data_IF_768722641609
#
_entry.id   IF_768722641609
#
_cell.length_a   1.000
_cell.length_b   1.000
_cell.length_c   1.000
_cell.angle_alpha   90.00
_cell.angle_beta   90.00
_cell.angle_gamma   90.00
#
_symmetry.space_group_name_H-M   'P 1'
#
loop_
_entity.id
_entity.type
_entity.pdbx_description
1 polymer ?
#
# COMPACT_ATOMS: atom_id res chain seq x y z
N UNK A 1 -0.60 -0.06 -4.46
CA UNK A 1 -1.22 -0.91 -3.14
C UNK A 1 -1.09 -1.87 -3.34
N UNK A 2 -0.58 -3.16 -4.41
CA UNK A 2 -0.65 -4.35 -4.75
C UNK A 2 1.16 -4.69 -4.55
N UNK A 3 1.73 -3.71 -4.86
CA UNK A 3 2.89 -4.39 -4.62
C UNK A 3 3.43 -3.90 -3.07
N UNK A 4 3.25 -2.69 -2.29
CA UNK A 4 3.06 -2.96 -1.48
C UNK A 4 2.91 -4.07 -0.64
N UNK A 5 1.71 -4.68 -0.80
CA UNK A 5 1.51 -5.76 0.18
C UNK A 5 2.43 -7.04 -0.56
N UNK A 6 2.58 -7.26 -1.39
CA UNK A 6 3.60 -7.93 -1.87
C UNK A 6 4.74 -7.90 -1.11
N UNK A 7 5.52 -6.55 -1.17
CA UNK A 7 6.82 -6.60 0.06
C UNK A 7 6.23 -7.12 1.08
N UNK A 8 4.93 -6.43 1.88
CA UNK A 8 5.17 -6.98 3.16
C UNK A 8 5.08 -8.40 3.48
N UNK A 9 4.21 -9.39 2.36
CA UNK A 9 4.38 -10.78 2.41
C UNK A 9 5.82 -11.18 2.29
N UNK A 10 6.48 -11.09 1.41
CA UNK A 10 7.67 -11.45 0.96
C UNK A 10 8.47 -11.41 2.34
N UNK A 11 8.78 -10.16 2.49
CA UNK A 11 9.99 -9.54 3.98
C UNK A 11 9.36 -9.94 5.34
N UNK A 12 7.62 -10.54 5.63
CA UNK A 12 7.61 -11.38 6.47
C UNK A 12 7.62 -12.64 6.50
N UNK A 13 8.18 -13.39 4.96
CA UNK A 13 7.95 -14.63 4.89
C UNK A 13 9.54 -15.03 5.30
N UNK A 14 10.26 -14.18 4.68
CA UNK A 14 11.77 -14.29 4.77
C UNK A 14 11.73 -14.18 6.02
N UNK A 15 11.89 -13.43 6.54
CA UNK A 15 11.89 -12.93 8.17
C UNK A 15 11.42 -14.48 9.18
N UNK A 16 10.34 -15.02 8.97
CA UNK A 16 9.64 -16.29 9.28
C UNK A 16 10.32 -17.12 8.78
N UNK A 17 10.79 -17.12 7.63
CA UNK A 17 11.35 -18.43 7.29
C UNK A 17 13.15 -18.11 7.68
N UNK A 18 13.95 -17.22 8.31
CA UNK A 18 15.36 -17.23 8.85
C UNK A 18 14.37 -17.74 10.61
N UNK A 19 13.63 -17.80 11.17
CA UNK A 19 13.34 -18.01 12.08
C UNK A 19 13.26 -19.33 12.51
N UNK A 20 12.95 -20.20 11.45
CA UNK A 20 12.26 -21.45 11.59
C UNK A 20 13.66 -22.58 11.13
N UNK A 21 14.26 -21.73 10.78
CA UNK A 21 16.34 -21.91 10.09
C UNK A 21 17.25 -22.41 11.43
N UNK A 22 16.85 -21.21 11.95
CA UNK A 22 18.13 -20.48 12.41
C UNK A 22 17.63 -20.33 14.47
N UNK A 23 16.11 -20.01 14.52
CA UNK A 23 16.32 -19.50 16.06
C UNK A 23 14.88 -20.63 16.51
N UNK A 24 14.41 -21.45 15.84
CA UNK A 24 13.40 -21.92 16.75
C UNK A 24 13.86 -23.10 17.74
N UNK A 25 14.80 -23.82 17.09
CA UNK A 25 16.05 -24.91 18.05
C UNK A 25 16.61 -24.29 19.01
N UNK A 26 17.12 -23.09 19.20
CA UNK A 26 17.72 -22.57 20.27
C UNK A 26 16.77 -21.92 21.13
N UNK A 27 17.42 -22.54 22.62
CA UNK A 27 16.78 -22.23 24.14
C UNK A 27 17.15 -20.60 24.46
N UNK A 28 17.06 -19.43 23.29
CA UNK A 28 17.01 -18.23 23.69
C UNK A 28 15.53 -17.73 23.53
N UNK A 29 15.23 -18.22 24.67
CA UNK A 29 13.34 -17.85 24.04
C UNK A 29 12.77 -16.73 24.26
N UNK A 30 13.13 -15.53 25.38
CA UNK A 30 13.09 -14.23 25.12
C UNK A 30 13.74 -13.27 24.01
N UNK A 31 14.96 -13.19 23.52
CA UNK A 31 15.32 -13.18 22.35
C UNK A 31 14.47 -13.51 21.06
N UNK A 32 14.07 -14.52 21.02
CA UNK A 32 13.25 -15.12 19.80
C UNK A 32 11.42 -14.43 19.76
N UNK A 33 11.11 -14.50 21.06
CA UNK A 33 9.99 -13.50 21.53
C UNK A 33 10.18 -11.97 20.65
N UNK A 34 11.70 -11.14 21.07
CA UNK A 34 11.24 -9.80 20.76
C UNK A 34 11.76 -10.06 19.01
N UNK A 35 12.42 -11.32 18.63
CA UNK A 35 12.61 -11.12 17.15
C UNK A 35 11.43 -11.24 16.82
N UNK A 36 10.42 -12.02 16.89
CA UNK A 36 9.31 -12.51 16.09
C UNK A 36 8.41 -10.97 16.22
N UNK A 37 8.44 -10.77 16.86
CA UNK A 37 7.43 -8.90 17.19
C UNK A 37 8.61 -8.43 16.46
N UNK A 38 9.70 -8.13 16.80
CA UNK A 38 10.45 -7.10 16.12
C UNK A 38 10.48 -7.14 14.15
N UNK A 39 10.36 -8.39 13.92
CA UNK A 39 10.57 -8.70 12.80
C UNK A 39 9.06 -8.81 11.92
N UNK A 40 8.21 -8.89 12.60
CA UNK A 40 6.57 -8.71 12.14
C UNK A 40 6.61 -6.76 12.06
N UNK A 41 6.84 -6.25 13.05
CA UNK A 41 6.64 -4.60 12.64
C UNK A 41 8.05 -4.10 11.62
N UNK A 42 9.04 -4.39 11.42
CA UNK A 42 10.05 -4.38 10.47
C UNK A 42 9.11 -4.52 9.06
N UNK A 43 8.52 -5.57 8.89
CA UNK A 43 8.10 -6.09 7.62
C UNK A 43 7.41 -5.16 7.39
N UNK A 44 6.17 -4.46 8.31
CA UNK A 44 5.17 -3.41 7.74
C UNK A 44 5.59 -2.27 7.43
N UNK A 45 6.77 -2.14 8.33
CA UNK A 45 7.08 -0.41 8.17
C UNK A 45 8.30 -0.28 7.13
N UNK A 46 8.80 -1.33 6.97
CA UNK A 46 9.92 -1.25 5.81
C UNK A 46 9.40 -0.56 4.39
N UNK A 47 8.14 -1.04 3.61
CA UNK A 47 8.07 -0.23 2.54
C UNK A 47 7.49 1.06 2.55
N UNK A 48 7.18 1.77 3.86
CA UNK A 48 7.13 3.27 3.69
C UNK A 48 8.35 3.82 4.55
N UNK A 49 9.06 3.26 4.53
CA UNK A 49 10.43 4.31 4.84
C UNK A 49 11.33 4.57 3.83
N UNK A 50 11.55 6.10 2.80
CA UNK A 50 12.00 6.35 2.40
C UNK A 50 13.41 6.59 2.16
N UNK A 51 14.25 5.85 1.05
CA UNK A 51 15.64 5.47 1.34
C UNK A 51 15.92 6.61 -0.33
N UNK A 52 16.78 7.50 -0.24
CA UNK A 52 17.87 8.04 -1.45
C UNK A 52 18.94 7.28 -1.55
N UNK A 53 18.78 6.70 -2.86
CA UNK A 53 19.17 6.14 -3.62
C UNK A 53 20.86 6.76 -3.56
N UNK A 54 21.62 6.05 -2.75
CA UNK A 54 23.22 6.25 -2.81
C UNK A 54 24.18 5.81 -3.78
N UNK A 55 23.52 5.42 -4.50
CA UNK A 55 24.03 4.56 -6.14
C UNK A 55 23.76 4.77 -7.00
N UNK A 56 22.90 6.11 -7.73
CA UNK A 56 22.83 6.79 -8.61
C UNK A 56 23.29 7.96 -8.92
N UNK A 57 24.83 7.95 -9.13
CA UNK A 57 25.51 9.17 -9.50
C UNK A 57 25.45 8.59 -10.71
N UNK A 58 24.03 9.37 -11.17
CA UNK A 58 23.98 9.56 -12.88
C UNK A 58 23.39 10.62 -12.73
N UNK A 59 23.94 12.01 -13.28
CA UNK A 59 23.01 12.69 -13.59
C UNK A 59 22.60 12.77 -15.27
N UNK A 60 21.30 12.29 -14.77
CA UNK A 60 20.40 11.85 -15.68
C UNK A 60 19.38 13.14 -15.60
N UNK A 61 19.54 14.45 -16.17
CA UNK A 61 18.33 15.25 -16.39
C UNK A 61 17.20 14.21 -16.75
N UNK A 62 16.04 13.93 -15.93
CA UNK A 62 14.97 13.26 -16.84
C UNK A 62 13.92 14.26 -16.89
N UNK A 63 13.90 14.22 -18.76
CA UNK A 63 12.70 15.14 -19.29
C UNK A 63 11.27 13.85 -19.24
N UNK A 64 10.67 14.81 -18.41
CA UNK A 64 9.31 14.22 -17.93
C UNK A 64 8.04 14.68 -18.93
N UNK A 65 7.80 13.74 -20.08
CA UNK A 65 6.60 14.13 -20.70
C UNK A 65 5.19 13.85 -20.45
N UNK A 66 4.96 14.99 -19.91
CA UNK A 66 3.37 15.57 -19.34
C UNK A 66 2.20 14.51 -20.29
N UNK A 67 1.12 13.97 -19.45
CA UNK A 67 -0.13 13.53 -20.39
C UNK A 67 -0.48 14.46 -21.57
N UNK A 68 -1.04 14.25 -22.82
CA UNK A 68 -1.30 15.24 -23.29
C UNK A 68 -2.74 15.89 -23.32
N UNK A 69 -3.41 17.54 -22.97
CA UNK A 69 -3.84 18.10 -22.35
C UNK A 69 -5.32 17.95 -23.48
N UNK A 70 -5.67 16.90 -23.55
CA UNK A 70 -6.82 17.11 -24.19
C UNK A 70 -8.27 18.52 -24.16
N UNK A 71 -8.29 19.47 -24.54
CA UNK A 71 -8.66 20.34 -24.21
C UNK A 71 -9.99 20.24 -25.22
N UNK A 72 -10.85 19.00 -24.49
CA UNK A 72 -12.13 18.84 -25.06
C UNK A 72 -13.32 19.84 -23.76
N UNK A 73 -13.73 20.38 -23.94
CA UNK A 73 -14.49 21.00 -23.06
C UNK A 73 -15.26 20.47 -22.28
N UNK A 74 -14.78 20.67 -20.49
CA UNK A 74 -15.43 20.32 -19.42
C UNK A 74 -16.81 20.76 -19.41
N UNK A 75 -17.68 19.84 -20.18
CA UNK A 75 -18.95 19.45 -19.99
C UNK A 75 -19.25 18.49 -18.89
N UNK A 76 -19.02 18.92 -17.62
CA UNK A 76 -19.24 18.09 -16.69
C UNK A 76 -20.91 17.70 -16.17
N UNK A 77 -21.28 16.85 -17.16
CA UNK A 77 -22.81 16.84 -16.14
C UNK A 77 -23.15 15.45 -16.14
N UNK A 78 -23.62 14.86 -15.30
CA UNK A 78 -23.94 13.65 -13.83
C UNK A 78 -23.04 12.73 -14.58
N UNK A 79 -22.44 12.25 -13.79
CA UNK A 79 -21.27 10.74 -13.80
C UNK A 79 -22.29 10.14 -13.28
N UNK A 80 -22.47 9.40 -14.60
CA UNK A 80 -22.88 7.88 -14.17
C UNK A 80 -21.71 7.23 -13.73
N UNK A 81 -21.80 6.75 -12.19
CA UNK A 81 -21.21 6.02 -11.12
C UNK A 81 -20.46 4.61 -12.09
N UNK A 82 -19.44 4.61 -13.03
CA UNK A 82 -19.22 3.69 -13.45
C UNK A 82 -18.64 2.82 -12.18
N UNK A 83 -18.91 1.97 -11.77
CA UNK A 83 -18.79 0.72 -10.54
C UNK A 83 -17.47 0.48 -11.70
N UNK A 84 -15.74 0.51 -11.06
CA UNK A 84 -15.13 -0.20 -11.67
C UNK A 84 -14.76 -1.73 -10.71
N UNK A 85 -14.40 -2.19 -11.24
CA UNK A 85 -13.62 -4.12 -10.68
C UNK A 85 -12.95 -3.14 -9.70
N UNK A 86 -12.32 -2.51 -9.16
CA UNK A 86 -11.29 -1.66 -8.07
C UNK A 86 -12.00 -1.44 -6.71
N UNK A 87 -13.25 -1.06 -7.21
CA UNK A 87 -14.24 -0.85 -6.11
C UNK A 87 -14.46 -1.61 -5.56
N UNK A 88 -15.46 -2.90 -6.23
CA UNK A 88 -15.98 -4.02 -5.93
C UNK A 88 -14.85 -5.13 -4.98
N UNK A 89 -13.55 -4.95 -5.26
CA UNK A 89 -12.58 -5.63 -4.85
C UNK A 89 -12.04 -4.69 -3.49
N UNK A 90 -12.30 -3.41 -3.08
CA UNK A 90 -11.97 -2.80 -1.91
C UNK A 90 -12.96 -2.82 -1.12
N UNK A 91 -14.44 -3.01 -1.53
CA UNK A 91 -15.92 -2.90 -0.95
C UNK A 91 -15.71 -4.50 -0.53
N UNK A 92 -15.43 -5.62 -0.81
CA UNK A 92 -15.16 -6.88 -0.67
C UNK A 92 -13.91 -7.29 0.36
N UNK A 93 -13.22 -6.48 0.13
CA UNK A 93 -11.71 -6.51 1.48
C UNK A 93 -12.38 -6.04 2.51
N UNK A 94 -12.97 -4.63 2.35
CA UNK A 94 -13.55 -4.35 3.80
C UNK A 94 -14.62 -4.62 4.47
N UNK A 95 -15.70 -5.64 3.56
CA UNK A 95 -16.37 -6.32 4.61
C UNK A 95 -16.15 -7.65 5.20
N UNK A 96 -14.57 -8.17 4.43
CA UNK A 96 -14.02 -9.24 5.46
C UNK A 96 -13.56 -8.41 6.24
N UNK A 97 -12.52 -7.91 6.44
CA UNK A 97 -11.85 -7.18 7.37
C UNK A 97 -13.13 -6.58 8.47
N UNK A 98 -13.93 -6.05 8.18
CA UNK A 98 -14.83 -5.62 9.05
C UNK A 98 -15.30 -7.05 9.70
N UNK A 99 -15.96 -8.13 8.95
CA UNK A 99 -16.22 -9.41 9.68
C UNK A 99 -15.18 -9.68 10.71
N UNK A 100 -13.92 -9.56 10.23
CA UNK A 100 -13.34 -10.28 11.64
C UNK A 100 -12.66 -9.52 12.33
N UNK A 101 -13.10 -8.32 11.98
CA UNK A 101 -13.10 -7.37 13.19
C UNK A 101 -14.15 -7.53 14.44
N UNK A 102 -15.23 -7.77 13.85
CA UNK A 102 -16.51 -8.33 14.67
C UNK A 102 -16.24 -9.64 15.43
N UNK A 103 -15.84 -10.36 14.74
CA UNK A 103 -15.25 -11.59 15.51
C UNK A 103 -14.39 -11.82 16.21
N UNK A 104 -13.30 -10.80 15.84
CA UNK A 104 -12.17 -10.33 17.15
C UNK A 104 -13.05 -9.48 18.43
N UNK A 105 -13.51 -9.12 18.34
CA UNK A 105 -14.27 -8.00 19.58
C UNK A 105 -15.28 -9.00 19.89
N UNK A 106 -16.06 -10.15 19.13
CA UNK A 106 -16.98 -10.80 19.96
C UNK A 106 -16.20 -11.58 20.89
N UNK A 107 -15.05 -12.38 20.33
CA UNK A 107 -14.26 -13.29 20.90
C UNK A 107 -13.58 -12.88 22.34
N UNK A 108 -13.18 -11.29 22.41
CA UNK A 108 -12.86 -10.94 23.33
C UNK A 108 -13.89 -10.64 24.80
N UNK A 109 -15.10 -10.39 24.04
CA UNK A 109 -16.44 -10.17 24.32
C UNK A 109 -16.90 -10.95 25.56
N UNK A 110 -16.48 -12.40 25.29
CA UNK A 110 -16.97 -13.86 24.98
C UNK A 110 -15.94 -14.12 26.84
N UNK A 111 -14.61 -14.23 26.31
CA UNK A 111 -13.49 -13.73 27.42
C UNK A 111 -14.28 -12.81 29.12
N UNK A 112 -14.18 -11.94 28.58
CA UNK A 112 -14.51 -10.91 29.69
C UNK A 112 -16.24 -11.04 30.43
N UNK A 113 -16.94 -11.91 29.55
CA UNK A 113 -18.27 -12.32 29.95
C UNK A 113 -18.21 -13.78 30.65
N UNK A 114 -16.96 -14.43 30.70
CA UNK A 114 -16.78 -15.31 31.89
C UNK A 114 -17.23 -15.29 33.09
N UNK A 115 -18.17 -15.95 33.69
CA UNK A 115 -18.75 -15.32 35.10
C UNK A 115 -18.13 -16.87 35.87
N UNK A 116 -17.60 -16.21 36.96
CA UNK A 116 -16.43 -16.75 37.59
C UNK A 116 -16.35 -16.24 39.17
N UNK A 117 -15.66 -17.10 40.13
CA UNK A 117 -15.45 -16.17 41.43
C UNK A 117 -14.05 -15.71 41.34
N UNK A 118 -13.81 -14.43 41.65
CA UNK A 118 -12.95 -13.86 41.82
C UNK A 118 -11.98 -13.47 42.89
N UNK A 119 -10.77 -14.21 42.66
CA UNK A 119 -10.10 -14.35 43.90
C UNK A 119 -8.54 -13.96 43.67
N UNK A 120 -8.06 -13.29 44.76
CA UNK A 120 -6.74 -13.27 44.95
C UNK A 120 -5.57 -14.36 46.10
N UNK A 121 -4.87 -15.11 44.58
CA UNK A 121 -4.58 -16.47 45.35
C UNK A 121 -2.81 -16.29 44.60
N UNK A 122 -1.46 -16.24 45.87
CA UNK A 122 -0.39 -16.11 45.86
C UNK A 122 0.18 -14.60 44.92
N UNK A 123 -0.72 -13.27 45.49
CA UNK A 123 -0.61 -11.99 44.62
C UNK A 123 -0.67 -12.06 43.43
N UNK A 124 -1.44 -13.43 42.98
CA UNK A 124 -2.36 -13.26 41.34
C UNK A 124 -3.54 -13.40 41.23
N UNK A 125 -4.06 -12.35 40.44
CA UNK A 125 -5.55 -12.91 39.99
C UNK A 125 -6.11 -14.44 39.50
N UNK A 126 -6.99 -14.72 40.01
CA UNK A 126 -7.51 -15.71 39.34
C UNK A 126 -9.21 -15.49 39.36
N UNK A 127 -9.59 -16.49 38.34
CA UNK A 127 -11.28 -16.51 38.05
C UNK A 127 -11.37 -17.81 38.18
N UNK A 128 -12.20 -18.69 39.19
CA UNK A 128 -12.71 -19.46 39.55
C UNK A 128 -14.24 -19.59 38.64
N UNK A 129 -13.94 -20.53 37.59
CA UNK A 129 -15.21 -21.12 36.26
C UNK A 129 -16.01 -22.28 37.00
N UNK A 130 -17.43 -22.32 37.16
CA UNK A 130 -17.96 -23.16 37.43
C UNK A 130 -17.93 -24.45 36.49
N UNK A 131 -17.77 -23.72 35.06
CA UNK A 131 -17.40 -24.70 33.82
C UNK A 131 -16.33 -25.77 33.48
N UNK A 132 -16.45 -26.17 33.19
CA UNK A 132 -15.10 -27.15 32.78
C UNK A 132 -14.09 -26.43 31.84
N UNK A 133 -12.83 -26.04 32.54
CA UNK A 133 -11.75 -25.56 31.64
C UNK A 133 -10.57 -26.03 31.56
N UNK A 134 -9.88 -26.02 31.39
CA UNK A 134 -8.35 -26.09 30.86
C UNK A 134 -8.07 -25.01 31.74
N UNK A 135 -7.20 -24.98 32.96
CA UNK A 135 -6.52 -23.82 33.09
C UNK A 135 -5.85 -22.73 32.10
N UNK A 136 -6.00 -21.57 31.88
CA UNK A 136 -5.48 -20.75 30.97
C UNK A 136 -5.24 -19.27 31.41
N UNK A 137 -4.33 -18.33 30.93
CA UNK A 137 -4.61 -17.07 31.23
C UNK A 137 -4.62 -15.87 30.38
N UNK A 138 -5.29 -15.04 31.05
CA UNK A 138 -5.86 -13.99 30.01
C UNK A 138 -5.46 -12.82 30.26
N UNK A 139 -4.70 -11.69 29.77
CA UNK A 139 -4.12 -10.63 30.16
C UNK A 139 -3.51 -10.18 31.44
N UNK A 140 -4.27 -10.16 32.73
CA UNK A 140 -3.66 -10.47 34.24
C UNK A 140 -4.13 -11.04 35.13
N UNK A 141 -4.82 -12.16 34.73
CA UNK A 141 -5.67 -12.89 35.29
C UNK A 141 -5.62 -14.27 34.66
N UNK A 142 -5.49 -15.38 35.54
CA UNK A 142 -5.52 -16.64 35.44
C UNK A 142 -7.08 -17.29 35.89
N UNK A 143 -7.71 -18.14 34.61
CA UNK A 143 -8.86 -18.19 34.71
C UNK A 143 -8.87 -20.33 34.60
N UNK A 144 -9.36 -20.73 35.77
CA UNK A 144 -10.00 -22.16 36.06
C UNK A 144 -11.10 -22.97 36.09
N UNK A 145 -10.75 -23.98 36.04
CA UNK A 145 -12.20 -24.24 36.54
C UNK A 145 -11.99 -25.38 38.07
N UNK A 146 -13.35 -24.77 38.95
CA UNK A 146 -12.97 -25.11 40.36
C UNK A 146 -12.37 -26.65 40.82
N UNK A 147 -12.46 -27.71 39.80
CA UNK A 147 -11.88 -28.55 39.62
C UNK A 147 -10.49 -29.12 39.58
N UNK A 148 -9.79 -27.82 39.62
CA UNK A 148 -8.45 -27.72 39.48
C UNK A 148 -7.94 -27.16 41.14
N UNK A 149 -8.53 -26.91 42.13
CA UNK A 149 -8.24 -26.98 43.46
C UNK A 149 -8.74 -27.66 44.25
N UNK A 150 -7.64 -28.04 44.84
CA UNK A 150 -7.15 -29.57 45.58
C UNK A 150 -7.29 -28.93 47.62
N UNK A 151 -7.99 -28.98 48.27
CA UNK A 151 -8.16 -27.89 49.18
C UNK A 151 -7.88 -26.27 49.30
N UNK A 152 -8.66 -25.79 48.41
CA UNK A 152 -8.02 -24.40 47.83
C UNK A 152 -6.86 -23.61 47.58
N UNK A 153 -6.21 -24.79 47.05
CA UNK A 153 -4.57 -24.69 46.63
C UNK A 153 -4.65 -25.46 45.10
N UNK A 154 -4.36 -24.59 44.37
CA UNK A 154 -3.64 -25.19 42.77
C UNK A 154 -2.39 -25.85 42.81
N UNK A 155 -2.19 -26.58 42.17
CA UNK A 155 -1.14 -27.42 41.69
C UNK A 155 0.18 -26.03 41.00
N UNK A 156 1.68 -26.76 42.02
CA UNK A 156 2.14 -25.43 41.83
C UNK A 156 2.72 -25.02 40.64
N UNK A 157 3.10 -25.88 39.92
CA UNK A 157 3.68 -26.65 38.84
C UNK A 157 2.69 -25.65 37.18
N UNK A 158 1.43 -25.81 37.65
CA UNK A 158 0.14 -25.25 36.90
C UNK A 158 0.70 -23.68 37.19
N UNK A 159 0.57 -23.89 38.05
CA UNK A 159 0.42 -21.67 39.19
C UNK A 159 1.87 -21.15 38.37
N UNK A 160 3.04 -21.66 38.35
CA UNK A 160 3.56 -20.90 37.75
C UNK A 160 3.76 -20.91 36.36
N UNK A 161 3.43 -21.95 35.83
CA UNK A 161 2.87 -21.67 34.41
C UNK A 161 2.48 -20.56 33.94
N UNK A 162 1.07 -20.82 34.09
CA UNK A 162 -0.44 -19.90 34.16
C UNK A 162 0.39 -17.93 34.63
N UNK A 163 0.97 -18.14 35.50
CA UNK A 163 1.72 -17.07 35.81
C UNK A 163 3.01 -16.47 34.92
N UNK A 164 3.52 -17.31 34.35
CA UNK A 164 4.77 -17.04 33.34
C UNK A 164 4.03 -15.96 32.04
N UNK A 165 2.93 -16.83 31.65
CA UNK A 165 2.16 -15.78 30.59
C UNK A 165 1.24 -14.47 31.27
N UNK A 166 0.66 -14.74 32.31
CA UNK A 166 0.42 -13.22 32.85
C UNK A 166 1.55 -12.56 32.95
N UNK A 167 2.43 -12.61 33.54
CA UNK A 167 3.66 -11.96 34.06
C UNK A 167 4.48 -11.39 32.64
N UNK A 168 4.65 -12.03 31.63
CA UNK A 168 5.23 -11.89 30.36
C UNK A 168 4.24 -11.12 29.62
N UNK A 169 2.85 -11.01 29.55
CA UNK A 169 1.98 -10.37 29.02
C UNK A 169 1.80 -11.14 27.84
N UNK A 170 1.67 -12.54 27.62
CA UNK A 170 2.10 -13.50 26.35
C UNK A 170 0.49 -13.11 25.37
N UNK A 171 -1.07 -12.32 26.35
CA UNK A 171 -1.97 -12.30 25.82
C UNK A 171 -2.04 -11.21 24.88
N UNK A 172 -1.32 -9.97 25.06
CA UNK A 172 -0.78 -8.96 24.35
C UNK A 172 -0.40 -9.34 23.09
N UNK A 173 0.56 -10.20 22.97
CA UNK A 173 1.59 -10.45 21.72
C UNK A 173 0.09 -11.20 20.63
N UNK A 174 -0.41 -11.97 21.25
CA UNK A 174 -1.20 -12.52 20.58
C UNK A 174 -2.43 -11.36 20.03
N UNK A 175 -3.16 -11.01 20.70
CA UNK A 175 -3.88 -9.81 20.09
C UNK A 175 -3.35 -8.77 19.37
N UNK A 176 -2.30 -8.64 19.29
CA UNK A 176 -1.32 -7.51 18.34
C UNK A 176 -1.20 -8.60 17.23
N UNK A 177 -1.52 -9.67 16.97
CA UNK A 177 -1.11 -10.59 15.75
C UNK A 177 -2.69 -10.95 15.61
N UNK A 178 -3.17 -11.27 16.24
CA UNK A 178 -4.93 -11.09 15.60
C UNK A 178 -5.41 -9.77 14.87
N UNK A 179 -5.28 -8.61 15.71
CA UNK A 179 -5.47 -7.28 15.54
C UNK A 179 -4.98 -7.12 14.00
N UNK A 180 -3.80 -7.31 13.60
CA UNK A 180 -3.03 -7.12 12.29
C UNK A 180 -3.61 -8.29 11.85
N UNK A 181 -3.52 -9.37 11.81
CA UNK A 181 -4.61 -10.21 10.81
C UNK A 181 -6.15 -9.79 10.24
N UNK A 182 -6.60 -8.51 11.21
CA UNK A 182 -8.23 -8.29 10.48
C UNK A 182 -7.27 -7.48 9.56
N UNK A 183 -6.58 -6.61 9.42
CA UNK A 183 -6.48 -5.75 7.69
C UNK A 183 -5.23 -6.23 7.16
N UNK A 184 -4.89 -7.33 7.34
CA UNK A 184 -3.71 -8.17 6.60
C UNK A 184 -3.68 -9.79 6.15
N UNK A 185 -5.70 -10.30 6.27
CA UNK A 185 -5.51 -11.51 6.38
C UNK A 185 -5.46 -12.07 5.13
N UNK A 186 -5.03 -11.65 4.21
CA UNK A 186 -4.36 -12.12 2.93
C UNK A 186 -2.63 -12.67 3.26
N UNK A 187 -2.59 -12.34 4.24
CA UNK A 187 -0.88 -12.59 4.46
C UNK A 187 -1.08 -14.09 5.40
N UNK A 188 -0.19 -14.89 4.09
CA UNK A 188 -0.21 -16.27 4.86
C UNK A 188 0.50 -16.37 6.54
N UNK A 189 1.77 -15.63 6.18
CA UNK A 189 2.82 -14.98 7.17
C UNK A 189 2.53 -15.28 8.58
N UNK A 190 1.43 -14.67 9.00
CA UNK A 190 0.62 -14.32 10.07
C UNK A 190 -0.16 -15.20 10.79
N UNK A 191 -0.37 -16.23 9.93
CA UNK A 191 -0.79 -17.32 10.85
C UNK A 191 0.05 -18.38 11.22
N UNK A 192 1.44 -18.03 10.70
CA UNK A 192 2.35 -18.98 10.88
C UNK A 192 3.49 -18.12 12.07
N UNK A 193 3.10 -16.76 12.09
CA UNK A 193 3.82 -15.94 13.01
C UNK A 193 3.27 -16.12 14.72
N UNK A 194 2.03 -16.46 14.20
CA UNK A 194 1.18 -16.87 15.88
C UNK A 194 1.44 -17.78 16.07
N UNK A 195 1.84 -18.62 15.18
CA UNK A 195 1.75 -20.64 15.67
C UNK A 195 3.54 -20.67 16.59
N UNK A 196 4.41 -19.87 15.78
CA UNK A 196 5.84 -19.60 16.22
C UNK A 196 5.94 -18.89 17.50
N UNK A 197 4.55 -17.82 17.41
CA UNK A 197 4.88 -16.93 18.87
C UNK A 197 3.76 -17.94 20.11
N UNK A 198 2.81 -18.58 19.87
CA UNK A 198 2.14 -19.25 20.62
C UNK A 198 3.36 -20.86 21.34
N UNK A 199 3.73 -20.76 20.14
CA UNK A 199 4.99 -22.04 20.74
C UNK A 199 6.24 -21.65 21.58
N UNK A 200 6.78 -20.57 21.31
CA UNK A 200 8.03 -20.17 22.06
C UNK A 200 7.33 -19.14 23.31
N UNK A 201 5.92 -18.93 23.91
CA UNK A 201 5.64 -18.53 25.07
C UNK A 201 5.25 -19.66 25.74
N UNK A 202 4.88 -21.18 25.01
CA UNK A 202 4.82 -22.51 25.63
C UNK A 202 6.36 -22.56 26.34
N UNK A 203 7.33 -22.48 25.77
CA UNK A 203 9.04 -22.20 26.06
C UNK A 203 9.44 -21.65 26.80
N UNK A 204 8.75 -20.33 27.11
CA UNK A 204 8.98 -19.31 28.41
C UNK A 204 8.64 -20.03 29.68
N UNK A 205 6.93 -20.69 29.46
CA UNK A 205 6.24 -20.74 30.70
C UNK A 205 6.93 -22.17 31.19
N UNK A 206 7.45 -22.92 30.15
CA UNK A 206 8.08 -23.93 30.67
C UNK A 206 9.20 -23.92 31.19
N UNK A 207 10.31 -23.03 30.35
CA UNK A 207 11.33 -22.59 30.93
C UNK A 207 11.74 -22.21 32.84
N UNK A 208 10.28 -21.15 32.85
CA UNK A 208 9.92 -20.22 34.33
C UNK A 208 9.81 -21.44 35.14
N UNK A 209 9.03 -22.86 34.72
CA UNK A 209 8.66 -24.00 35.78
C UNK A 209 10.06 -24.41 36.31
N UNK A 210 10.26 -24.92 34.90
CA UNK A 210 11.79 -25.58 35.55
C UNK A 210 12.85 -24.84 36.19
N UNK A 211 13.65 -23.47 35.98
CA UNK A 211 13.98 -22.80 37.32
C UNK A 211 13.61 -23.05 38.94
N UNK A 212 12.57 -23.41 39.02
CA UNK A 212 12.13 -23.89 40.44
C UNK A 212 12.61 -25.09 40.65
N UNK A 213 13.52 -25.60 40.12
CA UNK A 213 14.20 -26.55 40.48
C UNK A 213 13.36 -28.19 40.59
N UNK A 214 11.92 -28.06 39.19
CA UNK A 214 11.27 -29.18 39.72
C UNK A 214 12.12 -30.31 38.68
N UNK A 215 11.63 -31.18 38.91
CA UNK A 215 12.32 -32.83 37.52
C UNK A 215 11.58 -32.20 36.27
N UNK A 216 12.11 -32.95 35.64
CA UNK A 216 11.81 -32.78 34.04
C UNK A 216 10.32 -33.92 33.73
N UNK A 217 10.87 -35.08 34.10
CA UNK A 217 10.33 -36.08 33.93
C UNK A 217 8.69 -35.78 34.41
N UNK A 218 8.48 -35.51 35.93
CA UNK A 218 7.90 -35.39 36.65
C UNK A 218 6.76 -34.21 35.86
N UNK A 219 7.46 -33.15 35.32
CA UNK A 219 6.54 -31.91 34.81
C UNK A 219 5.89 -32.81 33.42
N UNK A 220 6.88 -33.00 32.73
CA UNK A 220 6.21 -33.86 31.33
C UNK A 220 5.05 -34.56 31.65
N UNK A 221 5.25 -35.71 32.52
CA UNK A 221 4.34 -36.05 33.00
C UNK A 221 2.48 -35.74 33.15
N UNK A 222 2.84 -34.67 34.21
CA UNK A 222 1.83 -33.41 34.42
C UNK A 222 1.35 -33.01 33.00
N UNK A 223 1.75 -32.35 32.05
CA UNK A 223 1.29 -32.08 31.15
C UNK A 223 0.59 -32.55 30.11
N UNK A 224 1.05 -33.94 30.30
CA UNK A 224 0.99 -34.97 29.64
C UNK A 224 -1.05 -35.74 30.40
N UNK A 225 -0.33 -35.33 31.65
CA UNK A 225 -2.07 -35.83 32.15
C UNK A 225 -3.03 -34.75 32.14
N UNK A 226 -2.67 -33.14 32.31
CA UNK A 226 -3.42 -32.33 31.97
C UNK A 226 -4.19 -32.62 30.46
N UNK A 227 -3.43 -32.71 28.96
CA UNK A 227 -3.99 -33.03 27.89
C UNK A 227 -4.20 -33.81 27.72
N UNK A 228 -4.62 -35.25 28.48
CA UNK A 228 -5.20 -36.45 28.82
C UNK A 228 -6.81 -36.28 29.13
N UNK A 229 -6.68 -35.13 30.17
CA UNK A 229 -8.33 -34.68 30.91
C UNK A 229 -8.69 -33.70 30.05
N UNK A 230 -8.11 -32.67 29.05
CA UNK A 230 -8.74 -32.19 28.38
C UNK A 230 -9.27 -32.75 27.19
N UNK A 231 -8.84 -33.89 26.60
CA UNK A 231 -9.05 -34.82 25.40
C UNK A 231 -10.49 -35.23 25.51
N UNK A 232 -11.14 -35.50 26.56
CA UNK A 232 -12.63 -35.74 26.73
C UNK A 232 -13.32 -35.12 26.07
N UNK A 233 -13.15 -34.11 25.11
CA UNK A 233 -14.39 -32.87 25.34
C UNK A 233 -14.64 -32.65 23.66
N UNK A 234 -13.34 -33.19 22.88
CA UNK A 234 -13.00 -32.32 22.05
C UNK A 234 -11.95 -33.66 20.01
N UNK A 235 -12.90 -33.69 18.88
CA UNK A 235 -12.20 -34.51 18.09
C UNK A 235 -11.09 -33.18 17.19
N UNK A 236 -10.46 -32.21 17.66
CA UNK A 236 -9.35 -31.73 16.93
C UNK A 236 -7.79 -31.85 17.29
N UNK A 237 -7.22 -32.88 18.05
CA UNK A 237 -6.40 -32.81 18.59
C UNK A 237 -5.21 -34.08 18.19
N UNK A 238 -5.25 -33.84 17.28
CA UNK A 238 -3.91 -34.25 16.15
C UNK A 238 -2.92 -32.90 16.22
N UNK A 239 -2.99 -31.30 16.06
CA UNK A 239 -2.37 -30.13 16.33
C UNK A 239 -1.90 -30.31 17.53
N UNK A 240 -2.34 -30.43 18.58
CA UNK A 240 -1.66 -30.33 19.82
C UNK A 240 -0.46 -31.03 20.19
N UNK A 241 -0.51 -32.23 19.74
CA UNK A 241 0.64 -33.34 20.34
C UNK A 241 2.03 -32.53 19.79
N UNK A 242 2.22 -32.62 18.43
CA UNK A 242 3.33 -31.89 17.39
C UNK A 242 3.77 -30.31 18.67
N UNK A 243 3.13 -29.52 19.47
CA UNK A 243 3.27 -28.82 20.20
C UNK A 243 3.74 -29.02 21.41
N UNK A 244 3.15 -30.31 21.90
CA UNK A 244 3.33 -30.83 23.47
C UNK A 244 4.97 -31.70 22.94
N UNK A 245 5.19 -32.58 21.83
CA UNK A 245 6.72 -33.04 21.47
C UNK A 245 7.87 -31.94 21.59
N UNK A 246 7.23 -31.07 20.44
CA UNK A 246 8.39 -30.09 20.58
C UNK A 246 8.81 -29.26 21.97
N UNK A 247 7.55 -28.79 22.93
CA UNK A 247 7.72 -28.50 24.55
C UNK A 247 8.99 -29.29 24.98
N UNK A 248 8.91 -30.71 25.04
CA UNK A 248 9.69 -31.76 25.50
C UNK A 248 11.07 -31.57 25.31
N UNK A 249 11.00 -31.77 23.87
CA UNK A 249 12.29 -31.80 23.32
C UNK A 249 13.15 -30.39 23.89
N UNK A 250 12.70 -29.45 24.20
CA UNK A 250 13.28 -28.14 24.22
C UNK A 250 13.62 -27.94 25.67
N UNK A 251 12.60 -28.76 26.50
CA UNK A 251 12.71 -29.37 28.32
C UNK A 251 14.16 -29.36 28.35
N UNK A 252 14.51 -30.22 27.29
CA UNK A 252 16.06 -31.04 27.82
C UNK A 252 16.90 -30.99 26.80
N UNK A 253 16.63 -30.02 25.77
CA UNK A 253 17.41 -29.01 25.10
C UNK A 253 18.82 -28.72 25.94
N UNK A 254 20.13 -28.74 25.20
CA UNK A 254 21.22 -27.88 25.38
C UNK A 254 21.21 -26.72 23.63
N UNK A 255 21.39 -25.34 23.81
CA UNK A 255 21.96 -24.12 23.89
C UNK A 255 23.11 -24.34 22.58
N UNK A 256 22.95 -24.95 21.26
CA UNK A 256 24.12 -24.97 20.44
C UNK A 256 25.24 -23.77 21.13
N UNK A 257 26.60 -24.33 20.38
CA UNK A 257 27.77 -23.23 20.78
C UNK A 257 27.93 -21.93 20.03
N UNK A 258 27.17 -22.35 18.80
CA UNK A 258 26.53 -21.00 18.16
C UNK A 258 25.36 -19.87 18.24
N UNK A 259 24.82 -20.46 19.29
CA UNK A 259 23.52 -19.68 19.40
C UNK A 259 23.71 -18.09 19.43
N UNK A 260 25.17 -17.70 19.74
CA UNK A 260 25.49 -16.46 19.96
C UNK A 260 25.55 -15.33 18.24
N UNK A 261 26.19 -16.38 17.63
CA UNK A 261 26.49 -16.38 16.19
C UNK A 261 25.21 -15.82 15.59
N UNK A 262 24.17 -16.70 16.09
CA UNK A 262 22.75 -17.06 15.31
C UNK A 262 22.05 -15.29 15.01
N UNK A 263 22.33 -15.17 16.51
CA UNK A 263 21.60 -13.87 16.53
C UNK A 263 22.52 -12.67 16.09
N UNK A 264 23.60 -12.72 15.31
CA UNK A 264 24.55 -11.61 14.48
C UNK A 264 24.00 -12.00 13.30
N UNK A 265 23.86 -12.94 12.96
CA UNK A 265 23.39 -13.24 11.73
C UNK A 265 21.86 -12.60 10.75
N UNK A 266 21.26 -11.79 12.24
CA UNK A 266 20.25 -11.22 11.56
C UNK A 266 20.22 -9.97 11.60
N UNK A 267 21.31 -9.16 11.81
CA UNK A 267 21.95 -7.89 11.77
C UNK A 267 21.74 -8.06 9.63
N UNK A 268 22.68 -8.87 8.85
CA UNK A 268 22.70 -8.50 7.70
C UNK A 268 21.66 -8.88 6.94
N UNK A 269 20.91 -9.84 7.35
CA UNK A 269 19.63 -10.32 7.23
C UNK A 269 18.63 -9.12 6.80
N UNK A 270 18.37 -8.18 8.01
CA UNK A 270 17.87 -7.16 8.15
C UNK A 270 17.95 -6.04 7.27
N UNK A 271 19.36 -5.72 6.92
CA UNK A 271 20.16 -5.21 6.11
C UNK A 271 19.72 -4.97 4.90
N UNK A 272 19.90 -6.35 4.50
CA UNK A 272 19.48 -6.27 2.65
C UNK A 272 18.23 -6.49 2.80
N UNK A 273 17.16 -6.99 3.63
CA UNK A 273 15.50 -6.85 3.38
C UNK A 273 15.20 -5.17 3.26
N UNK A 274 16.30 -4.40 4.11
CA UNK A 274 15.67 -3.20 4.16
C UNK A 274 15.95 -2.37 2.33
N UNK A 275 17.48 -2.91 2.20
CA UNK A 275 17.71 -2.15 0.99
C UNK A 275 17.18 -2.76 -0.44
N UNK A 276 16.61 -3.83 -0.32
CA UNK A 276 15.15 -4.87 -1.01
C UNK A 276 14.05 -4.09 -1.15
N UNK A 277 13.53 -3.91 0.07
CA UNK A 277 12.08 -3.31 -0.04
C UNK A 277 11.86 -2.08 0.52
N UNK A 278 12.52 -1.74 1.15
CA UNK A 278 12.71 0.36 1.08
C UNK A 278 11.77 0.78 0.07
N UNK A 279 11.15 2.01 0.29
CA UNK A 279 10.96 2.92 -0.89
C UNK A 279 12.02 3.68 -1.51
N UNK A 280 12.53 3.20 -2.73
CA UNK A 280 13.59 4.18 -3.44
C UNK A 280 12.34 5.53 -3.52
N UNK A 281 13.10 6.49 -3.12
CA UNK A 281 12.36 8.03 -3.59
C UNK A 281 14.02 8.21 -4.53
N UNK A 282 13.29 8.41 -5.94
CA UNK A 282 14.00 9.51 -6.55
C UNK A 282 13.73 10.99 -5.84
N UNK A 283 14.50 11.70 -5.97
CA UNK A 283 14.48 13.15 -5.38
C UNK A 283 13.38 13.74 -6.13
N UNK A 284 12.39 13.83 -5.89
CA UNK A 284 11.47 14.64 -6.45
C UNK A 284 11.62 15.72 -5.55
N UNK A 285 11.50 16.89 -6.15
CA UNK A 285 11.17 17.88 -5.08
C UNK A 285 9.70 17.86 -5.30
N UNK A 286 8.88 18.03 -4.00
CA UNK A 286 7.55 18.00 -3.91
C UNK A 286 7.34 19.54 -3.87
N UNK A 287 7.17 19.89 -5.10
CA UNK A 287 6.83 21.37 -5.55
C UNK A 287 5.33 21.61 -4.52
N UNK A 288 5.52 22.67 -3.52
CA UNK A 288 4.55 23.04 -3.35
C UNK A 288 2.95 22.88 -3.87
N UNK A 289 2.15 22.31 -3.62
CA UNK A 289 1.15 22.58 -4.36
C UNK A 289 0.65 23.88 -4.36
N UNK A 290 1.12 24.86 -5.84
CA UNK A 290 0.66 26.04 -5.74
C UNK A 290 -1.43 25.76 -5.49
N UNK A 291 -1.42 26.72 -4.46
CA UNK A 291 -3.44 26.62 -4.45
C UNK A 291 -3.96 27.24 -5.54
N UNK A 292 -4.83 26.33 -6.28
CA UNK A 292 -5.87 26.89 -7.07
C UNK A 292 -6.16 28.30 -7.62
N UNK A 293 -6.18 29.02 -6.19
CA UNK A 293 -6.53 30.46 -6.03
C UNK A 293 -5.59 31.50 -6.61
N UNK A 294 -4.39 30.86 -6.75
CA UNK A 294 -3.48 32.42 -7.57
C UNK A 294 -3.25 31.94 -9.37
N UNK A 295 -3.90 31.20 -9.74
CA UNK A 295 -3.74 31.11 -11.26
C UNK A 295 -5.23 31.49 -11.86
N UNK A 296 -6.06 32.18 -11.12
CA UNK A 296 -7.13 33.50 -11.90
C UNK A 296 -6.52 34.24 -11.65
N UNK A 297 -5.40 35.06 -11.25
CA UNK A 297 -5.13 36.80 -11.30
C UNK A 297 -4.29 36.63 -12.16
N UNK A 298 -2.99 35.65 -12.58
CA UNK A 298 -1.69 36.22 -13.47
C UNK A 298 -2.74 35.85 -14.85
N UNK A 299 -4.09 35.22 -15.17
CA UNK A 299 -4.97 34.75 -16.21
C UNK A 299 -5.64 36.33 -16.82
N UNK A 300 -5.47 37.57 -15.80
CA UNK A 300 -6.46 38.73 -16.67
C UNK A 300 -5.49 40.12 -16.22
N UNK A 301 -4.41 39.84 -16.09
CA UNK A 301 -3.16 40.86 -15.64
C UNK A 301 -2.38 40.75 -17.04
N UNK A 302 -1.60 39.51 -18.31
CA UNK A 302 -1.04 39.88 -19.01
C UNK A 302 -1.57 39.97 -20.46
N UNK A 303 -2.94 39.86 -20.05
CA UNK A 303 -3.97 40.16 -21.60
C UNK A 303 -4.02 41.89 -22.27
N UNK A 304 -3.09 42.53 -21.50
CA UNK A 304 -3.63 43.83 -22.12
C UNK A 304 -2.11 44.70 -22.29
N UNK A 305 -0.91 43.66 -22.81
CA UNK A 305 0.43 44.80 -22.90
C UNK A 305 1.05 44.32 -24.01
N UNK A 306 0.00 43.37 -24.94
CA UNK A 306 0.78 43.20 -26.55
C UNK A 306 -0.46 43.34 -27.40
N UNK A 307 -0.38 44.57 -27.68
CA UNK A 307 -0.89 45.43 -28.87
C UNK A 307 0.00 46.21 -29.41
N UNK A 308 0.37 45.52 -30.70
CA UNK A 308 0.71 46.34 -31.55
C UNK A 308 1.41 45.55 -32.75
N UNK A 309 0.53 45.33 -34.42
CA UNK A 309 1.30 45.25 -35.32
C UNK A 309 1.45 43.52 -35.99
N UNK A 310 0.34 43.06 -36.89
CA UNK A 310 0.38 41.86 -37.61
C UNK A 310 -0.63 40.98 -37.29
N UNK A 311 -1.42 40.82 -35.83
CA UNK A 311 -2.54 39.69 -35.77
C UNK A 311 -3.60 40.02 -36.33
N UNK A 312 -4.11 41.35 -36.74
CA UNK A 312 -5.52 41.55 -37.10
C UNK A 312 -6.18 40.57 -38.17
N UNK A 313 -5.59 39.48 -38.89
CA UNK A 313 -6.15 39.19 -39.63
C UNK A 313 -6.18 37.58 -39.20
N UNK A 314 -5.90 36.90 -38.52
CA UNK A 314 -6.24 35.53 -37.54
C UNK A 314 -6.84 35.67 -36.34
N UNK A 315 -7.46 36.80 -35.99
CA UNK A 315 -8.62 36.56 -35.00
C UNK A 315 -10.25 36.83 -35.22
N UNK A 316 -10.50 37.49 -36.39
CA UNK A 316 -11.24 37.52 -36.96
C UNK A 316 -12.21 36.32 -37.21
N UNK A 317 -11.18 35.26 -37.16
CA UNK A 317 -11.86 33.75 -38.25
C UNK A 317 -12.52 33.13 -36.75
N UNK A 318 -11.64 33.48 -35.33
CA UNK A 318 -12.17 32.88 -34.54
C UNK A 318 -13.80 33.44 -33.17
N UNK A 319 -13.94 34.48 -34.17
CA UNK A 319 -15.36 35.61 -33.23
C UNK A 319 -16.15 35.36 -34.11
N UNK A 320 -16.25 34.97 -35.44
CA UNK A 320 -17.69 34.71 -36.18
C UNK A 320 -18.49 33.17 -35.65
N UNK A 321 -17.94 32.35 -35.25
CA UNK A 321 -18.55 31.18 -34.74
C UNK A 321 -19.08 31.04 -33.33
N UNK A 322 -19.38 32.37 -32.74
CA UNK A 322 -19.81 32.58 -31.28
C UNK A 322 -21.05 33.59 -31.54
N UNK A 323 -21.52 34.21 -33.09
CA UNK A 323 -22.40 35.23 -32.45
C UNK A 323 -23.66 34.61 -33.62
N UNK A 324 -24.52 33.76 -33.43
CA UNK A 324 -25.92 33.54 -34.02
C UNK A 324 -26.69 32.21 -33.08
N UNK A 325 -26.95 32.81 -31.66
CA UNK A 325 -27.93 32.44 -31.31
C UNK A 325 -28.91 33.30 -30.44
N UNK A 326 -29.61 34.51 -30.91
CA UNK A 326 -30.80 34.59 -29.96
C UNK A 326 -31.36 35.97 -30.74
N UNK A 327 -32.91 35.74 -30.25
CA UNK A 327 -33.99 35.63 -30.75
C UNK A 327 -35.30 34.29 -31.54
N UNK A 328 -35.76 33.84 -30.98
CA UNK A 328 -36.89 34.33 -30.79
C UNK A 328 -38.03 33.47 -29.54
N UNK A 329 -38.81 34.63 -28.60
CA UNK A 329 -39.42 33.81 -28.24
C UNK A 329 -40.92 34.17 -29.01
N UNK A 330 -41.75 33.33 -29.47
CA UNK A 330 -43.15 33.27 -29.22
C UNK A 330 -44.11 32.56 -28.89
N UNK A 331 -45.33 32.48 -27.85
CA UNK A 331 -46.02 31.75 -27.61
C UNK A 331 -46.96 30.91 -28.65
N UNK A 332 -47.74 29.78 -28.10
CA UNK A 332 -49.18 29.28 -27.41
C UNK A 332 -49.46 27.95 -28.07
N UNK A 333 -50.01 27.37 -27.03
CA UNK A 333 -51.53 26.45 -26.96
C UNK A 333 -50.93 24.88 -27.32
N UNK A 334 -51.15 24.34 -26.42
CA UNK A 334 -52.32 23.00 -26.68
C UNK A 334 -53.03 22.61 -27.77
N UNK A 335 -52.57 21.14 -28.08
CA UNK A 335 -53.53 19.88 -28.01
C UNK A 335 -53.38 18.80 -28.02
N UNK A 336 -53.75 17.80 -27.16
CA UNK A 336 -52.99 16.54 -26.70
C UNK A 336 -53.57 15.62 -28.55
N UNK A 337 -52.66 14.36 -28.35
CA UNK A 337 -53.09 13.20 -28.62
C UNK A 337 -51.81 12.45 -29.02
N UNK A 338 -52.08 11.34 -28.44
CA UNK A 338 -51.15 10.42 -28.43
C UNK A 338 -50.45 10.00 -29.52
N UNK A 339 -49.16 9.46 -29.21
CA UNK A 339 -48.29 7.72 -29.57
C UNK A 339 -47.04 8.25 -28.59
N UNK A 340 -46.54 7.49 -28.17
CA UNK A 340 -45.34 7.04 -27.14
C UNK A 340 -44.17 6.86 -28.57
N UNK A 341 -43.44 7.63 -28.92
CA UNK A 341 -42.24 7.71 -29.79
C UNK A 341 -41.14 8.26 -28.37
N UNK A 342 -40.25 7.30 -27.92
CA UNK A 342 -38.98 7.38 -27.90
C UNK A 342 -38.32 8.33 -28.18
N UNK A 343 -37.64 9.69 -27.59
CA UNK A 343 -36.97 10.75 -28.82
C UNK A 343 -35.82 10.23 -28.85
N UNK A 344 -34.68 9.72 -29.80
CA UNK A 344 -33.76 9.12 -29.89
C UNK A 344 -32.89 10.10 -29.28
N UNK A 345 -31.19 9.28 -28.39
CA UNK A 345 -30.72 10.02 -27.50
C UNK A 345 -30.08 10.63 -28.18
N UNK A 346 -29.58 12.01 -27.50
CA UNK A 346 -28.88 13.09 -27.94
C UNK A 346 -27.41 12.20 -28.72
N UNK A 347 -27.11 12.30 -30.18
CA UNK A 347 -26.01 11.73 -30.66
C UNK A 347 -24.61 12.91 -29.81
N UNK A 348 -24.12 11.36 -29.01
CA UNK A 348 -22.62 12.53 -29.05
C UNK A 348 -22.04 12.50 -30.00
N UNK A 349 -21.51 14.09 -30.26
CA UNK A 349 -20.12 14.24 -30.72
C UNK A 349 -18.72 13.68 -31.12
N UNK A 350 -19.12 12.77 -31.64
CA UNK A 350 -17.93 12.05 -32.08
C UNK A 350 -16.55 13.02 -32.47
N UNK A 351 -15.96 13.34 -31.23
CA UNK A 351 -15.11 14.20 -31.69
C UNK A 351 -13.72 12.97 -31.48
N UNK A 352 -13.05 12.35 -32.33
CA UNK A 352 -12.02 10.89 -31.95
C UNK A 352 -10.40 12.14 -32.25
N UNK A 353 -9.68 12.38 -31.07
CA UNK A 353 -8.33 13.28 -31.46
C UNK A 353 -7.60 12.40 -32.18
N UNK A 354 -6.68 13.72 -32.65
CA UNK A 354 -5.75 12.72 -33.53
C UNK A 354 -4.85 11.84 -32.74
N UNK A 355 -4.00 11.21 -32.96
CA UNK A 355 -3.03 9.79 -32.42
C UNK A 355 -1.93 9.42 -33.10
N UNK A 356 -0.92 9.63 -32.81
CA UNK A 356 0.27 9.31 -33.06
C UNK A 356 1.06 7.75 -33.20
N UNK A 357 1.29 7.08 -34.54
CA UNK A 357 1.68 5.79 -34.84
C UNK A 357 2.07 5.33 -33.94
N UNK A 358 1.40 4.58 -33.25
CA UNK A 358 1.73 3.37 -31.86
C UNK A 358 1.34 4.07 -30.26
N UNK A 359 0.94 4.68 -30.75
CA UNK A 359 -0.03 5.87 -29.67
C UNK A 359 0.73 6.83 -29.01
N UNK A 360 0.38 7.44 -27.74
CA UNK A 360 1.00 8.45 -27.16
C UNK A 360 2.49 8.21 -26.23
N UNK A 361 2.38 6.89 -26.06
CA UNK A 361 3.70 6.25 -25.41
C UNK A 361 4.65 6.25 -26.49
N UNK A 362 4.58 5.87 -27.64
CA UNK A 362 5.89 6.16 -28.60
C UNK A 362 5.75 7.28 -28.74
N UNK A 363 5.07 8.08 -28.95
CA UNK A 363 5.72 9.60 -29.24
C UNK A 363 6.34 9.67 -27.72
N UNK A 364 6.08 9.54 -26.77
CA UNK A 364 7.04 10.18 -25.71
C UNK A 364 8.28 9.29 -25.57
N UNK A 365 8.62 7.93 -25.87
CA UNK A 365 9.96 7.48 -26.48
C UNK A 365 10.72 7.95 -27.13
N UNK A 366 10.10 7.90 -28.29
CA UNK A 366 10.89 8.82 -29.50
C UNK A 366 11.06 10.09 -29.01
N UNK A 367 10.32 11.03 -28.61
CA UNK A 367 10.79 12.38 -27.92
C UNK A 367 12.18 12.61 -26.85
N UNK A 368 12.01 11.51 -26.02
CA UNK A 368 12.62 11.48 -25.05
C UNK A 368 14.33 10.89 -25.56
N UNK A 369 14.10 9.97 -26.73
CA UNK A 369 15.20 9.52 -27.06
C UNK A 369 16.06 10.37 -27.73
N UNK A 370 14.96 11.39 -28.70
CA UNK A 370 15.70 12.44 -29.63
C UNK A 370 16.42 13.57 -28.39
N UNK A 371 15.83 14.00 -27.57
CA UNK A 371 16.05 14.67 -26.92
C UNK A 371 17.12 15.24 -26.37
N UNK A 372 18.29 16.19 -26.47
CA UNK A 372 19.73 16.69 -26.29
C UNK A 372 19.77 17.11 -25.20
N UNK A 373 19.81 16.37 -23.57
CA UNK A 373 20.16 16.99 -22.56
C UNK A 373 21.76 17.64 -22.37
N UNK A 374 22.22 17.28 -23.20
CA UNK A 374 24.17 18.12 -22.94
C UNK A 374 23.64 19.31 -23.49
N UNK A 375 22.96 19.60 -23.62
CA UNK A 375 22.87 21.25 -24.30
C UNK A 375 22.44 22.33 -22.74
N UNK A 376 22.21 21.65 -21.68
CA UNK A 376 21.66 22.35 -20.62
C UNK A 376 22.88 22.00 -20.00
N UNK A 377 23.66 21.74 -20.12
CA UNK A 377 25.53 21.94 -18.75
C UNK A 377 25.10 23.33 -18.04
N UNK A 378 24.85 23.14 -16.74
CA UNK A 378 24.98 24.06 -16.02
C UNK A 378 23.59 24.73 -15.69
N UNK A 379 22.57 24.48 -15.84
CA UNK A 379 21.45 24.68 -15.58
C UNK A 379 20.75 24.54 -14.17
N UNK A 380 20.16 25.45 -13.68
CA UNK A 380 20.01 24.91 -12.00
C UNK A 380 17.94 24.50 -12.27
N UNK A 381 17.53 23.90 -11.37
CA UNK A 381 16.13 24.03 -11.22
C UNK A 381 15.03 23.26 -12.19
N UNK A 382 13.88 24.29 -12.56
CA UNK A 382 12.55 23.18 -13.11
C UNK A 382 12.69 24.06 -14.36
N UNK A 383 12.46 23.58 -15.60
CA UNK A 383 12.32 24.14 -16.85
C UNK A 383 11.10 23.48 -17.36
N UNK A 384 10.19 24.47 -17.95
CA UNK A 384 8.75 23.66 -18.46
C UNK A 384 8.82 24.55 -19.50
N UNK A 385 8.22 23.88 -21.37
CA UNK A 385 7.82 24.21 -22.36
C UNK A 385 6.56 23.43 -22.68
N UNK A 386 5.85 24.30 -23.61
CA UNK A 386 4.62 23.51 -23.77
C UNK A 386 4.57 23.18 -25.85
N UNK A 387 4.72 22.11 -26.27
CA UNK A 387 5.28 22.15 -27.84
C UNK A 387 3.33 21.97 -28.06
N UNK A 388 3.10 22.71 -29.09
CA UNK A 388 1.83 22.83 -29.65
C UNK A 388 2.28 22.52 -31.30
N UNK A 389 1.36 21.12 -31.99
CA UNK A 389 1.92 20.41 -33.16
C UNK A 389 0.33 20.96 -33.65
N UNK A 390 0.33 21.44 -34.84
CA UNK A 390 -0.75 21.47 -35.99
C UNK A 390 -0.96 20.46 -36.83
N UNK A 391 -1.58 19.57 -36.86
CA UNK A 391 -2.12 18.54 -37.54
C UNK A 391 -2.80 18.94 -38.32
N UNK A 392 -2.64 18.64 -39.86
CA UNK A 392 -3.59 18.79 -40.55
C UNK A 392 -4.90 17.57 -40.77
N UNK A 393 -5.53 17.60 -42.54
CA UNK A 393 -6.51 16.50 -42.40
C UNK A 393 -6.26 15.40 -42.96
N UNK A 394 -4.95 15.45 -43.88
CA UNK A 394 -3.81 13.98 -43.73
C UNK A 394 -3.26 13.61 -42.64
N UNK A 395 -3.19 14.05 -41.54
CA UNK A 395 -2.17 13.44 -40.39
C UNK A 395 -1.14 14.41 -40.56
N UNK A 396 -0.40 14.90 -41.20
CA UNK A 396 0.49 15.63 -41.42
C UNK A 396 0.79 16.91 -40.64
N UNK A 397 2.09 17.03 -40.04
CA UNK A 397 2.66 18.57 -39.61
C UNK A 397 2.48 19.19 -40.54
N UNK A 398 1.88 20.48 -39.90
CA UNK A 398 1.64 21.65 -40.26
C UNK A 398 2.79 22.78 -39.73
N UNK A 399 3.03 22.71 -38.41
CA UNK A 399 4.10 23.51 -38.19
C UNK A 399 3.86 23.01 -36.45
N UNK A 400 4.72 23.47 -35.83
CA UNK A 400 5.27 23.06 -34.15
C UNK A 400 6.26 24.00 -33.58
N UNK A 401 5.24 24.54 -32.66
CA UNK A 401 5.61 25.66 -31.80
C UNK A 401 5.98 25.72 -30.66
N UNK A 402 6.82 26.16 -29.57
CA UNK A 402 7.25 25.74 -28.27
C UNK A 402 7.02 27.03 -27.52
N UNK A 403 6.10 27.14 -26.59
CA UNK A 403 6.17 28.05 -25.28
C UNK A 403 6.38 27.76 -24.05
N UNK A 404 7.44 28.49 -23.75
CA UNK A 404 8.30 28.67 -22.53
C UNK A 404 9.32 29.53 -22.17
N UNK A 405 9.55 29.79 -20.82
CA UNK A 405 10.32 30.60 -20.46
C UNK A 405 12.03 30.29 -20.84
N UNK A 406 12.22 29.59 -21.08
CA UNK A 406 13.48 28.89 -21.78
C UNK A 406 13.71 28.74 -22.95
N UNK A 407 14.28 29.56 -23.62
CA UNK A 407 14.58 29.79 -25.05
C UNK A 407 15.46 28.58 -25.55
N UNK A 408 16.43 27.85 -25.10
CA UNK A 408 17.04 26.76 -25.66
C UNK A 408 16.61 25.79 -25.25
N UNK A 409 15.32 25.78 -23.93
CA UNK A 409 14.73 24.19 -24.07
C UNK A 409 13.61 24.48 -25.19
N UNK A 410 12.91 25.40 -25.35
CA UNK A 410 11.87 25.70 -26.48
C UNK A 410 12.79 24.86 -27.71
N UNK A 411 13.45 25.41 -28.28
CA UNK A 411 14.34 25.34 -29.41
C UNK A 411 14.51 23.94 -29.59
N UNK A 412 15.55 23.32 -28.88
CA UNK A 412 15.33 21.84 -28.52
C UNK A 412 14.74 20.74 -28.35
N UNK A 413 13.65 21.37 -27.63
CA UNK A 413 12.18 20.49 -27.93
C UNK A 413 11.41 20.36 -29.44
N UNK A 414 11.39 21.81 -30.22
CA UNK A 414 11.48 21.70 -31.28
C UNK A 414 12.02 20.53 -32.46
N UNK A 415 13.30 20.76 -31.92
CA UNK A 415 14.06 20.12 -32.67
C UNK A 415 13.62 18.61 -32.62
N UNK A 416 13.72 18.31 -30.95
CA UNK A 416 13.46 16.60 -31.00
C UNK A 416 12.09 16.19 -31.18
N UNK A 417 11.11 17.21 -31.30
CA UNK A 417 9.49 16.61 -32.25
C UNK A 417 9.98 16.29 -33.45
N UNK A 418 10.56 17.67 -34.00
CA UNK A 418 10.75 17.40 -35.55
C UNK A 418 11.33 16.26 -35.84
N UNK A 419 12.40 15.92 -35.43
CA UNK A 419 13.30 14.55 -35.62
C UNK A 419 12.01 13.30 -34.92
N UNK A 420 11.92 13.29 -34.15
CA UNK A 420 10.68 12.68 -33.87
C UNK A 420 9.45 11.71 -34.58
N UNK A 421 8.99 13.12 -35.73
CA UNK A 421 7.72 12.86 -36.44
C UNK A 421 8.52 12.94 -38.19
N UNK A 422 9.72 12.73 -38.26
CA UNK A 422 10.19 12.52 -39.50
C UNK A 422 9.92 11.25 -39.83
N UNK A 423 8.99 11.23 -41.17
CA UNK A 423 8.47 10.39 -41.65
C UNK A 423 7.32 9.84 -41.18
N UNK A 424 6.35 9.87 -40.21
CA UNK A 424 5.34 9.91 -39.64
C UNK A 424 4.36 10.16 -40.29
N UNK A 425 2.89 9.87 -40.13
CA UNK A 425 2.13 9.91 -40.39
C UNK A 425 0.88 10.13 -39.46
N UNK A 426 0.02 11.13 -38.46
CA UNK A 426 -0.62 10.78 -37.44
C UNK A 426 -1.85 10.34 -38.07
N UNK A 427 -2.74 9.67 -37.12
CA UNK A 427 -4.12 9.63 -37.57
C UNK A 427 -4.86 10.49 -37.25
N UNK A 428 -5.05 11.32 -38.22
CA UNK A 428 -5.92 12.79 -38.01
C UNK A 428 -7.11 13.03 -36.82
N UNK A 429 -7.81 14.03 -36.37
CA UNK A 429 -8.47 14.10 -35.32
C UNK A 429 -10.05 14.20 -36.46
N UNK A 430 -10.93 13.58 -35.93
CA UNK A 430 -12.46 13.22 -36.95
C UNK A 430 -13.29 14.08 -35.74
N UNK A 431 -14.52 14.51 -36.81
CA UNK A 431 -15.52 15.22 -35.81
C UNK A 431 -16.23 14.54 -37.00
N UNK A 432 -17.50 14.04 -36.50
CA UNK A 432 -18.64 14.00 -37.14
C UNK A 432 -17.84 12.65 -38.31
N UNK A 433 -17.63 12.25 -37.83
CA UNK A 433 -16.72 10.62 -39.14
C UNK A 433 -15.86 11.96 -40.31
N UNK A 434 -15.26 12.92 -39.95
CA UNK A 434 -14.65 13.75 -41.19
C UNK A 434 -13.61 14.11 -40.61
N UNK A 435 -12.38 14.12 -40.94
CA UNK A 435 -10.92 13.82 -40.66
C UNK A 435 -10.72 15.81 -40.95
N UNK A 436 -10.61 16.61 -39.36
CA UNK A 436 -10.38 18.23 -39.62
C UNK A 436 -8.94 18.47 -38.79
N UNK A 437 -8.37 19.72 -39.13
CA UNK A 437 -7.11 19.93 -38.58
C UNK A 437 -7.22 20.16 -37.00
N UNK A 438 -6.28 19.98 -36.34
CA UNK A 438 -6.27 19.53 -34.77
C UNK A 438 -4.72 20.66 -34.56
N UNK A 439 -4.74 20.85 -33.67
CA UNK A 439 -3.54 20.67 -32.97
C UNK A 439 -3.22 20.26 -31.18
N UNK A 440 -2.12 19.36 -31.20
CA UNK A 440 -2.34 18.84 -30.00
C UNK A 440 -1.13 19.31 -29.18
N UNK A 441 -1.38 19.63 -27.96
CA UNK A 441 -0.53 20.30 -26.79
C UNK A 441 0.43 18.69 -26.01
N UNK A 442 1.75 19.15 -26.31
CA UNK A 442 2.44 18.30 -25.19
C UNK A 442 3.79 19.08 -24.03
N UNK A 443 3.45 18.87 -23.31
CA UNK A 443 4.03 19.58 -22.35
C UNK A 443 4.99 18.67 -21.67
N UNK A 444 6.42 19.61 -22.06
CA UNK A 444 7.44 19.19 -21.62
C UNK A 444 8.16 19.19 -20.51
N UNK A 445 8.69 18.61 -19.55
CA UNK A 445 9.35 19.18 -18.21
C UNK A 445 10.68 18.80 -17.90
N UNK A 446 11.43 19.21 -17.87
CA UNK A 446 13.04 19.03 -17.35
C UNK A 446 13.40 19.26 -15.90
N UNK A 447 14.22 18.49 -15.25
CA UNK A 447 14.34 18.97 -13.86
C UNK A 447 16.21 18.77 -13.66
N UNK A 448 17.01 20.05 -13.29
CA UNK A 448 18.14 19.75 -13.57
C UNK A 448 18.78 19.69 -12.08
N UNK A 449 19.28 18.81 -11.07
CA UNK A 449 19.92 18.57 -10.43
C UNK A 449 21.20 19.48 -10.05
N UNK A 450 21.07 20.33 -9.02
CA UNK A 450 22.50 20.71 -8.24
C UNK A 450 23.61 19.96 -7.96
N UNK A 451 24.69 20.69 -8.79
CA UNK A 451 25.98 19.78 -8.37
C UNK A 451 26.24 19.60 -6.59
N UNK A 452 26.30 18.74 -6.26
CA UNK A 452 26.45 18.17 -4.96
C UNK A 452 28.02 19.63 -5.18
N UNK A 453 28.24 20.64 -4.04
CA UNK A 453 29.55 21.24 -3.32
C UNK A 453 30.59 20.08 -2.93
N UNK A 454 31.51 20.13 -3.43
CA UNK A 454 32.64 19.27 -3.01
C UNK A 454 33.48 20.00 -1.55
#
# INVERSE_FOLDING_TARGET
>A
MAAVIFKIILSSSVLLAFYYLFLERERIFLFNRIFLLTALVFSYVIPFVPVKNFFTDQNTAQLVIGDPLNVAGDANLAGAVSVEWTDLLLLSYGLISLFLLLKFIFSLAKIKLLKGEKIIYKNQKMVILDEEYSPFSFLDAIYLSRNYLINDEMEERIFLHEKCHVRGKHSADILFLEFLKIFSWCNPALFFFKKAMITNHEYLADEYVLQKNYDVSDYQHLILQEINTAQNINLTHQFDFNNTKKRFIMMTSKNSRFAGLKKLTLLPVLAILFVLFAKKVSAHTETPAVSEGHIKQYATQDAVSFEKEDAAEKITFFRKTTKNSDLQKDTIRKKQDGSVSTPPPPTEFDQIPAEFPGGPNALRNLVSTKFDTSVFKGDEGLIKTTVFLSIDETGKISNIVAEGENSIFNAEAVRAITSANEGKIWKPATENNQPVKTVYKLPLTMQFEKPAAR
#
